data_IF_901447938907
#
_entry.id   IF_901447938907
#
_cell.length_a   1.000
_cell.length_b   1.000
_cell.length_c   1.000
_cell.angle_alpha   90.00
_cell.angle_beta   90.00
_cell.angle_gamma   90.00
#
_symmetry.space_group_name_H-M   'P 1'
#
loop_
_entity.id
_entity.type
_entity.pdbx_description
1 polymer ?
#
# COMPACT_ATOMS: atom_id res chain seq x y z
N UNK A 1 0.97 5.60 -3.52
CA UNK A 1 0.00 6.37 -1.27
C UNK A 1 -0.88 6.88 -2.44
N UNK A 2 -2.14 6.52 -1.92
CA UNK A 2 -3.37 6.54 -1.91
C UNK A 2 -3.71 8.39 -1.71
N UNK A 3 -4.82 9.08 -2.68
CA UNK A 3 -4.65 10.66 -3.29
C UNK A 3 -4.80 10.89 -2.35
N UNK A 4 -6.27 10.32 -0.95
CA UNK A 4 -7.09 10.77 -0.12
C UNK A 4 -6.55 9.98 1.05
N UNK A 5 -5.29 9.82 1.25
CA UNK A 5 -4.73 9.34 2.63
C UNK A 5 -4.02 10.61 3.37
N UNK A 6 -3.10 10.53 3.99
CA UNK A 6 -2.02 11.61 4.07
C UNK A 6 -2.09 12.65 3.27
N UNK A 7 -2.04 14.31 3.55
CA UNK A 7 -1.88 14.96 2.82
C UNK A 7 -0.26 15.17 2.68
N UNK A 8 0.32 15.18 1.42
CA UNK A 8 1.57 15.09 1.63
C UNK A 8 2.07 16.18 0.48
N UNK A 9 1.28 16.83 -0.39
CA UNK A 9 1.43 17.12 -1.51
C UNK A 9 2.55 18.13 -1.24
N UNK A 10 2.64 19.20 0.09
CA UNK A 10 3.13 19.92 -0.20
C UNK A 10 4.80 19.96 0.34
N UNK A 11 5.22 18.64 0.44
CA UNK A 11 6.17 17.57 1.13
C UNK A 11 6.77 17.23 -0.30
N UNK A 12 6.30 17.53 -1.73
CA UNK A 12 6.51 16.26 -2.99
C UNK A 12 6.89 17.23 -3.54
N UNK A 13 8.43 16.72 -4.46
CA UNK A 13 9.18 17.67 -5.12
C UNK A 13 8.25 17.84 -6.75
N UNK A 14 9.30 17.88 -7.92
CA UNK A 14 8.11 17.68 -9.21
C UNK A 14 8.82 15.88 -9.79
N UNK A 15 9.16 15.64 -8.94
CA UNK A 15 9.54 14.20 -9.30
C UNK A 15 9.27 13.35 -8.35
N UNK A 16 8.42 13.59 -7.24
CA UNK A 16 7.56 12.73 -6.54
C UNK A 16 8.91 12.57 -4.96
N UNK A 17 10.11 12.95 -4.45
CA UNK A 17 10.53 13.11 -3.36
C UNK A 17 10.14 13.74 -2.59
N UNK A 18 10.13 13.24 -1.52
CA UNK A 18 9.69 13.92 -0.07
C UNK A 18 10.43 14.54 0.84
N UNK A 19 10.49 16.05 1.08
CA UNK A 19 10.94 16.81 1.36
C UNK A 19 11.24 16.31 3.17
N UNK A 20 12.46 15.86 3.51
CA UNK A 20 12.75 15.54 5.20
C UNK A 20 13.30 14.11 5.17
N UNK A 21 12.59 13.39 4.20
CA UNK A 21 12.49 11.93 3.76
C UNK A 21 14.06 11.16 3.02
N UNK A 22 15.49 11.50 2.77
CA UNK A 22 15.92 11.21 2.25
C UNK A 22 15.87 9.83 1.20
N UNK A 23 15.63 9.75 0.14
CA UNK A 23 15.48 8.33 -1.05
C UNK A 23 14.09 7.95 -0.73
N UNK A 24 13.25 8.43 -0.33
CA UNK A 24 11.92 8.17 -0.34
C UNK A 24 11.63 9.16 -1.77
N UNK A 25 10.64 8.39 -2.40
CA UNK A 25 9.91 8.34 -3.65
C UNK A 25 8.39 8.10 -3.17
N UNK A 26 7.43 8.94 -3.87
CA UNK A 26 6.14 8.80 -3.69
C UNK A 26 5.57 8.54 -4.96
N UNK A 27 5.16 6.99 -5.11
CA UNK A 27 3.93 7.34 -6.41
C UNK A 27 2.56 7.33 -5.93
N UNK A 28 1.72 8.58 -6.28
CA UNK A 28 0.36 9.33 -6.05
C UNK A 28 -0.49 7.66 -7.32
N UNK A 29 -1.69 6.89 -6.39
CA UNK A 29 -2.70 6.48 -6.57
C UNK A 29 -4.24 7.04 -6.29
N UNK A 30 -5.18 7.15 -7.37
CA UNK A 30 -6.50 7.25 -6.64
C UNK A 30 -6.82 6.54 -5.71
N UNK A 31 -6.49 5.11 -5.55
CA UNK A 31 -6.73 4.34 -4.24
C UNK A 31 -5.53 3.24 -3.99
N UNK A 32 -5.38 3.01 -2.53
CA UNK A 32 -4.29 2.16 -2.04
C UNK A 32 -5.01 0.39 -2.97
N UNK A 33 -6.19 0.24 -3.11
CA UNK A 33 -6.65 -0.66 -3.51
C UNK A 33 -5.56 -1.14 -5.09
N UNK A 34 -5.94 0.04 -5.69
CA UNK A 34 -4.90 -0.40 -7.06
C UNK A 34 -4.11 -1.15 -6.85
N UNK A 35 -2.83 -0.86 -5.63
CA UNK A 35 -1.89 -1.48 -5.52
C UNK A 35 -1.80 -2.69 -5.61
N UNK A 36 -0.65 -3.82 -6.34
CA UNK A 36 -1.02 -5.28 -6.57
C UNK A 36 0.05 -5.29 -5.87
N UNK A 37 0.25 -6.90 -5.35
CA UNK A 37 1.18 -7.53 -4.38
C UNK A 37 2.51 -7.32 -5.98
N UNK A 38 2.32 -7.94 -7.48
CA UNK A 38 3.11 -8.05 -8.13
C UNK A 38 3.63 -7.00 -8.09
N UNK A 39 3.26 -5.84 -8.48
CA UNK A 39 4.00 -3.91 -8.38
C UNK A 39 4.96 -4.08 -7.32
N UNK A 40 4.58 -4.34 -6.06
CA UNK A 40 5.26 -4.25 -4.76
C UNK A 40 6.62 -5.09 -5.20
N UNK A 41 6.61 -6.68 -5.64
CA UNK A 41 8.07 -7.60 -6.40
C UNK A 41 8.49 -7.21 -7.16
N UNK A 42 8.03 -5.88 -7.95
CA UNK A 42 8.83 -5.44 -9.22
C UNK A 42 9.49 -4.53 -8.63
N UNK A 43 8.90 -3.43 -7.80
CA UNK A 43 9.51 -2.31 -7.29
C UNK A 43 11.05 -2.86 -6.43
N UNK A 44 10.91 -4.39 -5.85
CA UNK A 44 11.66 -4.66 -4.91
C UNK A 44 13.34 -5.48 -5.39
N UNK A 45 12.30 -6.04 -6.73
CA UNK A 45 13.35 -6.50 -8.16
C UNK A 45 14.36 -5.65 -8.71
N UNK A 46 13.43 -4.34 -9.16
CA UNK A 46 14.54 -3.65 -9.61
C UNK A 46 15.07 -2.71 -8.62
N UNK A 47 15.73 -3.33 -7.56
CA UNK A 47 16.71 -2.71 -6.43
C UNK A 47 16.33 -1.59 -5.49
N UNK A 48 14.83 -1.49 -5.10
CA UNK A 48 14.38 -0.78 -3.99
C UNK A 48 14.92 -1.55 -3.07
N UNK A 49 15.54 -0.65 -2.13
CA UNK A 49 15.65 -0.84 -0.65
C UNK A 49 14.61 -1.83 0.17
N UNK A 50 13.11 -0.81 -0.07
CA UNK A 50 12.04 -1.31 0.79
C UNK A 50 11.12 -0.55 0.07
N UNK A 51 9.47 -0.85 0.04
CA UNK A 51 8.43 -0.40 -0.43
C UNK A 51 7.29 0.05 0.87
N UNK A 52 6.68 1.44 1.17
CA UNK A 52 5.52 1.55 1.68
C UNK A 52 3.93 1.63 0.63
N UNK A 53 3.82 1.38 1.39
CA UNK A 53 1.99 0.91 0.62
C UNK A 53 1.30 2.01 1.53
N UNK A 54 0.76 3.40 1.52
CA UNK A 54 0.17 4.02 2.27
C UNK A 54 -1.04 4.25 1.70
N UNK A 55 -2.20 3.48 2.55
CA UNK A 55 -3.89 3.85 2.20
C UNK A 55 -4.60 5.38 3.28
N UNK A 56 -5.81 5.29 3.43
CA UNK A 56 -6.84 5.84 4.59
C UNK A 56 -6.94 4.71 5.51
N UNK A 57 -7.54 5.28 6.77
CA UNK A 57 -7.77 4.69 7.38
C UNK A 57 -8.52 3.51 7.55
N UNK A 58 -8.42 2.33 8.27
CA UNK A 58 -8.99 1.05 8.15
C UNK A 58 -10.77 2.11 8.25
N UNK A 59 -11.53 1.43 7.96
CA UNK A 59 -12.95 2.15 8.08
C UNK A 59 -13.20 3.35 7.49
N UNK A 60 -12.06 4.13 6.93
CA UNK A 60 -12.73 5.50 6.32
C UNK A 60 -12.06 4.93 4.92
N UNK A 61 -12.72 4.30 4.63
CA UNK A 61 -12.04 4.03 2.67
C UNK A 61 -12.91 5.08 1.91
N UNK A 62 -12.62 5.95 1.01
CA UNK A 62 -13.34 7.02 0.16
C UNK A 62 -13.75 5.70 -0.57
N UNK A 63 -12.92 4.81 -1.36
CA UNK A 63 -13.76 3.59 -2.56
C UNK A 63 -13.99 2.55 -1.62
N UNK A 64 -15.08 2.66 -0.45
CA UNK A 64 -15.60 1.88 0.57
C UNK A 64 -14.46 0.49 1.17
N UNK A 65 -13.83 -0.33 0.41
CA UNK A 65 -12.98 -1.27 0.76
C UNK A 65 -11.64 -1.33 0.42
N UNK A 66 -11.05 -0.40 -0.26
CA UNK A 66 -9.90 -0.39 -1.09
C UNK A 66 -9.10 -0.96 -0.25
N UNK A 67 -8.52 -0.13 0.79
CA UNK A 67 -7.51 -0.18 1.52
C UNK A 67 -7.70 -1.51 2.45
N UNK A 68 -8.77 -2.01 2.52
CA UNK A 68 -8.83 -3.32 3.26
C UNK A 68 -8.38 -4.58 2.11
N UNK A 69 -8.45 -4.21 1.13
CA UNK A 69 -8.11 -5.26 -0.01
C UNK A 69 -7.07 -5.49 -0.10
N UNK A 70 -6.42 -4.38 -0.24
CA UNK A 70 -5.18 -4.15 -0.04
C UNK A 70 -3.96 -4.98 0.80
N UNK A 71 -4.75 -4.34 1.82
CA UNK A 71 -4.21 -4.92 3.54
C UNK A 71 -4.37 -6.44 3.99
N UNK A 72 -5.91 -7.26 2.85
CA UNK A 72 -5.82 -8.42 3.43
C UNK A 72 -4.76 -9.31 2.30
N UNK A 73 -4.20 -8.76 0.72
CA UNK A 73 -3.60 -9.28 0.19
C UNK A 73 -1.79 -9.20 0.95
N UNK A 74 -1.52 -8.54 1.13
CA UNK A 74 -0.17 -8.15 1.87
C UNK A 74 -0.02 -9.31 3.31
N UNK A 75 -1.12 -9.06 3.44
CA UNK A 75 -1.29 -10.16 5.32
C UNK A 75 -1.62 -11.50 4.29
N UNK A 76 -1.63 -12.15 3.26
CA UNK A 76 -2.12 -13.15 2.11
C UNK A 76 -3.54 -13.90 2.54
N UNK A 77 -3.99 -13.07 2.95
CA UNK A 77 -5.59 -13.81 3.42
C UNK A 77 -6.37 -13.58 2.24
N UNK A 78 -5.76 -12.61 1.22
CA UNK A 78 -6.27 -12.22 -0.31
C UNK A 78 -5.80 -12.41 -1.59
N UNK A 79 -6.28 -13.30 -2.47
CA UNK A 79 -5.65 -13.38 -3.64
C UNK A 79 -5.43 -12.12 -4.64
N UNK A 80 -4.94 -11.85 -5.30
CA UNK A 80 -3.21 -12.17 -5.43
C UNK A 80 -2.33 -11.86 -3.81
N UNK A 81 -1.69 -12.66 -3.64
CA UNK A 81 -0.74 -12.57 -2.38
C UNK A 81 0.75 -12.28 -3.30
N UNK A 82 1.36 -12.05 -2.26
CA UNK A 82 2.73 -11.90 -2.05
C UNK A 82 3.51 -13.37 -1.59
N UNK A 83 4.70 -13.42 -2.94
CA UNK A 83 5.35 -14.66 -2.92
C UNK A 83 6.32 -14.89 -1.83
N UNK A 84 6.36 -16.12 -1.83
CA UNK A 84 7.09 -16.72 0.02
C UNK A 84 8.40 -16.10 -0.33
N UNK A 85 9.05 -15.79 -1.14
CA UNK A 85 10.45 -15.13 -1.56
C UNK A 85 10.53 -13.68 -1.45
N UNK A 86 9.80 -12.98 -1.40
CA UNK A 86 9.37 -11.34 -0.82
C UNK A 86 9.87 -11.55 0.42
N UNK A 87 10.66 -10.59 0.85
CA UNK A 87 11.11 -10.20 1.91
C UNK A 87 10.03 -9.09 2.84
N UNK A 88 9.27 -9.45 3.29
CA UNK A 88 8.35 -9.16 4.43
C UNK A 88 8.95 -7.51 5.07
N UNK A 89 9.78 -7.83 5.66
CA UNK A 89 10.87 -6.83 6.37
C UNK A 89 10.55 -5.17 5.17
N UNK A 90 10.74 -5.57 4.33
CA UNK A 90 10.78 -4.39 3.39
C UNK A 90 10.33 -3.93 2.79
N UNK A 91 9.07 -4.04 3.50
CA UNK A 91 7.40 -3.75 3.01
C UNK A 91 7.01 -2.82 4.27
N UNK A 92 6.11 -1.92 4.43
CA UNK A 92 5.55 -0.93 5.65
C UNK A 92 4.08 -1.07 4.96
N UNK A 93 2.73 -0.82 6.12
CA UNK A 93 1.76 -0.94 5.61
C UNK A 93 1.42 0.43 6.43
N UNK A 94 1.14 1.55 5.50
CA UNK A 94 0.33 2.50 6.65
C UNK A 94 -0.97 3.17 6.59
N UNK A 95 -1.54 3.14 7.48
CA UNK A 95 -3.05 3.60 7.11
C UNK A 95 -3.88 4.92 7.87
N UNK A 96 -3.44 5.88 7.37
CA UNK A 96 -4.07 7.04 7.86
C UNK A 96 -4.78 7.80 7.13
N UNK A 97 -5.33 8.94 8.05
CA UNK A 97 -6.01 9.64 7.90
C UNK A 97 -5.39 11.10 7.00
N UNK A 98 -6.11 11.69 6.71
CA UNK A 98 -5.89 12.97 5.51
C UNK A 98 -4.94 14.01 6.32
N UNK A 99 -5.19 14.58 7.85
CA UNK A 99 -4.06 15.54 8.53
C UNK A 99 -2.87 14.50 8.89
N UNK A 100 -3.01 13.49 8.75
CA UNK A 100 -1.70 12.48 9.69
C UNK A 100 -0.53 12.98 9.10
N UNK A 101 -0.01 13.98 8.51
CA UNK A 101 1.30 14.11 7.39
C UNK A 101 2.58 14.11 8.33
N UNK A 102 2.31 14.43 9.56
CA UNK A 102 3.89 14.36 10.42
C UNK A 102 4.19 13.10 10.77
N UNK A 103 2.98 12.14 11.05
CA UNK A 103 3.04 10.93 11.31
C UNK A 103 3.69 9.76 9.91
N UNK A 104 2.98 10.39 8.88
CA UNK A 104 3.77 9.89 7.61
C UNK A 104 4.81 9.83 7.63
N UNK A 105 5.59 11.11 8.16
CA UNK A 105 7.41 11.59 7.96
C UNK A 105 7.58 10.85 8.98
N UNK A 106 7.18 10.79 10.21
CA UNK A 106 8.09 10.28 10.88
C UNK A 106 8.18 8.75 10.90
N UNK A 107 7.13 7.63 10.99
CA UNK A 107 6.80 6.34 9.98
C UNK A 107 7.86 5.83 9.01
N UNK A 108 8.17 6.63 8.02
CA UNK A 108 9.03 6.72 6.84
C UNK A 108 10.21 6.82 7.18
N UNK A 109 10.35 7.68 8.00
CA UNK A 109 12.03 7.85 8.24
C UNK A 109 12.53 7.19 9.05
N UNK A 110 11.85 6.19 9.96
CA UNK A 110 11.99 5.12 10.91
C UNK A 110 12.57 4.24 9.28
N UNK A 111 11.58 3.79 8.80
CA UNK A 111 11.67 2.67 7.77
C UNK A 111 12.69 2.71 7.08
N UNK A 112 13.22 4.18 6.55
CA UNK A 112 14.11 4.16 5.72
C UNK A 112 15.16 3.75 6.65
N UNK A 113 15.60 3.90 7.81
CA UNK A 113 16.73 4.01 8.64
C UNK A 113 16.77 2.26 8.81
N UNK A 114 15.61 1.49 8.92
CA UNK A 114 15.56 0.08 9.46
C UNK A 114 15.76 -0.48 7.96
N UNK A 115 15.14 -0.13 7.19
CA UNK A 115 15.80 -0.95 5.43
C UNK A 115 17.36 -0.94 5.29
N UNK A 116 18.06 0.55 5.68
CA UNK A 116 19.33 0.76 5.29
C UNK A 116 20.07 -0.45 6.08
N UNK A 117 19.45 -0.68 7.76
CA UNK A 117 20.05 -1.59 8.65
C UNK A 117 20.47 -3.16 8.13
N UNK A 118 19.07 -3.37 7.12
CA UNK A 118 18.93 -4.80 6.41
C UNK A 118 20.50 -5.08 5.28
N UNK A 119 20.74 -6.32 5.47
CA UNK A 119 21.59 -6.60 4.31
C UNK A 119 21.12 -6.15 3.17
N UNK A 120 22.37 -6.13 1.88
CA UNK A 120 21.59 -5.93 0.77
C UNK A 120 20.20 -6.42 0.28
N UNK A 121 19.41 -5.67 -0.67
CA UNK A 121 18.46 -7.15 -1.25
C UNK A 121 19.13 -8.08 -2.37
N UNK A 122 18.68 -9.08 -1.81
CA UNK A 122 19.22 -10.27 -2.82
C UNK A 122 18.57 -10.14 -4.33
N UNK A 123 18.98 -9.22 -5.19
CA UNK A 123 18.84 -9.02 -6.51
C UNK A 123 19.32 -8.25 -7.21
N UNK A 124 19.88 -8.61 -8.58
CA UNK A 124 21.15 -8.19 -9.33
C UNK A 124 20.52 -6.61 -9.75
N UNK A 125 21.75 -6.31 -9.93
CA UNK A 125 22.42 -4.76 -10.18
C UNK A 125 21.27 -3.66 -10.81
N UNK A 126 21.04 -2.51 -10.38
CA UNK A 126 20.03 -1.98 -10.90
C UNK A 126 19.88 -1.46 -12.36
N UNK A 127 19.25 -2.27 -13.02
CA UNK A 127 18.66 -1.51 -14.34
C UNK A 127 18.11 -0.18 -13.93
N UNK A 128 18.89 0.98 -14.19
CA UNK A 128 18.37 2.04 -14.09
C UNK A 128 16.68 2.38 -14.26
N UNK A 129 16.38 2.96 -13.39
CA UNK A 129 14.38 3.07 -13.39
C UNK A 129 14.06 3.92 -14.73
N UNK A 130 13.30 3.08 -15.32
CA UNK A 130 12.99 3.84 -16.85
C UNK A 130 12.10 4.25 -15.72
N UNK A 131 11.58 5.42 -16.34
CA UNK A 131 10.47 6.51 -15.82
C UNK A 131 9.27 5.32 -16.49
N UNK A 132 8.29 5.09 -15.64
CA UNK A 132 7.13 4.58 -15.62
C UNK A 132 6.17 5.32 -16.78
N UNK A 133 5.84 4.58 -18.46
CA UNK A 133 5.44 5.31 -19.37
C UNK A 133 3.87 5.49 -18.91
N UNK A 134 3.60 7.06 -18.86
CA UNK A 134 2.42 7.31 -18.94
C UNK A 134 1.13 6.25 -19.43
N UNK A 135 0.27 6.29 -18.35
CA UNK A 135 -0.68 5.11 -19.10
C UNK A 135 -1.65 5.93 -19.58
N UNK A 136 -1.07 5.62 -20.73
CA UNK A 136 -2.66 6.30 -21.85
C UNK A 136 -3.60 5.52 -21.18
N UNK A 137 -4.67 6.76 -21.36
CA UNK A 137 -5.92 6.49 -21.18
C UNK A 137 -6.95 5.30 -22.31
N UNK A 138 -7.49 4.37 -21.85
CA UNK A 138 -7.73 3.69 -21.78
C UNK A 138 -9.50 3.98 -21.92
N UNK A 139 -10.28 4.39 -23.37
CA UNK A 139 -11.62 4.37 -23.20
C UNK A 139 -12.69 3.56 -22.94
N UNK A 140 -13.51 4.06 -22.56
CA UNK A 140 -15.17 2.88 -22.14
C UNK A 140 -15.64 2.32 -23.21
N UNK A 141 -16.47 1.50 -23.07
CA UNK A 141 -17.91 0.67 -23.53
C UNK A 141 -17.70 -0.38 -22.97
N UNK A 142 -19.28 -0.59 -22.20
CA UNK A 142 -20.31 0.38 -22.13
C UNK A 142 -21.53 -1.32 -21.30
N UNK A 143 -22.63 -0.73 -20.99
CA UNK A 143 -23.24 -1.40 -19.61
C UNK A 143 -24.00 -2.99 -20.40
N UNK A 144 -24.27 -3.91 -19.65
CA UNK A 144 -25.05 -4.65 -19.64
C UNK A 144 -25.44 -5.50 -18.68
N UNK A 145 -26.57 -5.42 -17.98
CA UNK A 145 -27.15 -6.29 -16.50
C UNK A 145 -27.91 -7.76 -17.00
N UNK A 146 -27.67 -7.75 -16.16
CA UNK A 146 -28.28 -8.90 -15.71
C UNK A 146 -28.45 -10.23 -14.44
N UNK A 147 -29.52 -10.25 -14.04
CA UNK A 147 -30.10 -11.02 -12.46
C UNK A 147 -29.73 -12.67 -13.04
N UNK A 148 -29.39 -13.68 -12.11
CA UNK A 148 -30.13 -13.88 -10.63
C UNK A 148 -29.24 -15.30 -9.98
N UNK A 149 -29.57 -15.56 -9.28
CA UNK A 149 -29.59 -16.71 -8.63
C UNK A 149 -28.65 -17.27 -7.46
N UNK A 150 -29.51 -17.18 -6.35
CA UNK A 150 -29.22 -18.01 -5.40
C UNK A 150 -28.81 -19.63 -5.39
N UNK A 151 -27.40 -20.13 -5.03
CA UNK A 151 -27.60 -21.13 -4.38
C UNK A 151 -26.66 -21.71 -2.96
N UNK A 152 -27.10 -22.90 -2.33
CA UNK A 152 -26.21 -22.88 -0.75
C UNK A 152 -25.46 -24.00 -0.70
N UNK A 153 -24.73 -24.19 0.07
CA UNK A 153 -24.10 -24.60 1.09
C UNK A 153 -22.97 -25.95 0.19
N UNK A 154 -21.32 -26.33 1.05
CA UNK A 154 -21.22 -27.36 1.83
C UNK A 154 -19.74 -26.91 2.21
N UNK A 155 -19.78 -27.65 3.33
CA UNK A 155 -18.69 -27.07 4.79
C UNK A 155 -17.62 -28.68 4.89
N UNK A 156 -16.42 -28.31 5.13
CA UNK A 156 -15.27 -29.07 5.25
C UNK A 156 -14.19 -28.50 4.19
N UNK A 157 -13.18 -28.57 4.67
CA UNK A 157 -11.87 -28.22 4.12
C UNK A 157 -10.86 -27.80 5.41
N UNK A 158 -10.12 -28.83 6.54
CA UNK A 158 -9.37 -28.03 6.93
C UNK A 158 -7.84 -28.43 6.75
N UNK A 159 -7.19 -26.95 6.32
CA UNK A 159 -5.77 -27.36 6.17
C UNK A 159 -4.85 -26.10 6.41
N UNK A 160 -4.01 -26.56 7.12
CA UNK A 160 -3.27 -26.24 8.13
C UNK A 160 -2.39 -24.48 7.48
N UNK A 161 -2.58 -23.39 8.46
CA UNK A 161 -1.98 -22.34 8.08
C UNK A 161 -0.53 -22.71 8.34
N UNK A 162 0.22 -22.72 7.50
CA UNK A 162 1.86 -22.00 7.61
C UNK A 162 1.76 -20.86 7.99
N UNK A 163 2.12 -20.55 9.34
CA UNK A 163 2.06 -18.96 10.00
C UNK A 163 3.13 -18.02 9.27
N UNK A 164 3.00 -17.43 7.89
CA UNK A 164 3.33 -16.19 7.40
C UNK A 164 3.90 -14.89 8.09
N UNK A 165 4.78 -14.73 8.16
CA UNK A 165 4.91 -13.80 8.90
C UNK A 165 4.51 -12.13 8.08
N UNK A 166 3.82 -11.03 9.39
CA UNK A 166 3.14 -10.30 8.92
C UNK A 166 3.95 -8.71 8.57
N UNK A 167 3.69 -8.76 7.33
CA UNK A 167 3.80 -7.02 6.98
C UNK A 167 3.91 -5.86 7.74
N UNK A 168 4.81 -5.12 8.13
CA UNK A 168 4.70 -4.59 9.15
C UNK A 168 3.63 -3.48 8.96
N UNK A 169 2.69 -3.24 10.17
CA UNK A 169 1.35 -2.64 9.75
C UNK A 169 1.44 -1.49 11.05
N UNK A 170 1.58 -0.24 10.74
CA UNK A 170 1.59 0.76 11.91
C UNK A 170 0.00 1.03 12.58
N UNK A 171 -0.13 0.09 13.23
CA UNK A 171 -1.68 0.39 14.46
C UNK A 171 -0.76 1.73 15.30
N UNK A 172 -1.16 2.82 14.64
CA UNK A 172 -1.17 4.17 15.83
C UNK A 172 -2.64 4.30 15.85
N UNK A 173 -2.92 4.70 16.70
CA UNK A 173 -4.08 5.28 17.78
C UNK A 173 -5.12 6.22 16.49
N UNK A 174 -6.45 5.54 16.21
CA UNK A 174 -7.33 6.28 15.84
C UNK A 174 -7.46 7.55 16.47
N UNK A 175 -6.85 9.01 16.19
CA UNK A 175 -7.59 10.29 17.52
C UNK A 175 -8.44 10.32 16.32
N UNK A 176 -9.71 10.59 16.95
CA UNK A 176 -10.82 10.72 16.11
C UNK A 176 -11.34 12.42 16.69
N UNK A 177 -10.62 13.31 15.34
CA UNK A 177 -10.85 14.36 15.71
C UNK A 177 -12.53 14.56 15.33
N UNK A 178 -13.34 13.95 15.53
CA UNK A 178 -14.77 14.33 15.55
C UNK A 178 -15.64 14.69 16.34
N UNK A 179 -14.73 15.95 16.91
CA UNK A 179 -15.25 16.61 18.10
C UNK A 179 -14.70 17.97 18.16
N UNK A 180 -15.13 18.75 16.94
CA UNK A 180 -15.31 20.75 17.03
C UNK A 180 -15.52 21.08 16.19
N UNK A 181 -17.12 20.64 16.21
CA UNK A 181 -18.59 21.44 15.01
C UNK A 181 -19.57 21.44 16.05
N UNK A 182 -19.05 22.19 16.76
CA UNK A 182 -20.33 22.75 18.32
C UNK A 182 -19.87 24.33 18.14
N UNK A 183 -20.48 25.15 17.28
CA UNK A 183 -20.83 26.60 17.39
C UNK A 183 -22.09 27.05 16.73
#
# INVERSE_FOLDING_TARGET
MCERSADVNDLLDADGKVKGVDGLHVVKLPCSGMVQPNMIETALKAGAAGVVVCGCQIGDCYYREGNKMIRERLLGNRVPTLKKATDRRRILALWLSRPQKDRFLADTAEFVKFVASLPAPEVAAPAAAKPAPAAKAAEKPAETKAETAEAKAAEDGKDAKAEVPPVQENKGPIEDTSSEAKS
#
